data_IF_442676011979
#
_entry.id   IF_442676011979
#
_cell.length_a   1.000
_cell.length_b   1.000
_cell.length_c   1.000
_cell.angle_alpha   90.00
_cell.angle_beta   90.00
_cell.angle_gamma   90.00
#
_symmetry.space_group_name_H-M   'P 1'
#
loop_
_entity.id
_entity.type
_entity.pdbx_description
1 polymer ?
#
# COMPACT_ATOMS: atom_id res chain seq x y z
N UNK A 1 20.30 -32.68 -5.08
CA UNK A 1 20.00 -33.69 -3.93
C UNK A 1 20.78 -32.53 -2.86
N UNK A 2 22.37 -33.40 -3.04
CA UNK A 2 23.16 -32.29 -2.15
C UNK A 2 23.38 -31.11 -1.67
N UNK A 3 23.07 -30.30 -2.77
CA UNK A 3 23.14 -28.74 -2.98
C UNK A 3 21.82 -27.88 -1.92
N UNK A 4 20.76 -29.16 -2.12
CA UNK A 4 19.66 -28.23 -0.64
C UNK A 4 19.88 -28.14 0.75
N UNK A 5 20.36 -29.68 0.85
CA UNK A 5 20.49 -30.15 2.56
C UNK A 5 21.63 -29.23 2.67
N UNK A 6 22.80 -28.07 2.29
CA UNK A 6 23.13 -26.89 2.46
C UNK A 6 22.55 -25.81 3.08
N UNK A 7 22.08 -25.70 2.09
CA UNK A 7 20.94 -24.56 2.53
C UNK A 7 20.37 -24.30 3.48
N UNK A 8 19.47 -25.60 4.11
CA UNK A 8 18.77 -25.66 5.62
C UNK A 8 19.93 -25.79 6.71
N UNK A 9 20.77 -27.11 6.70
CA UNK A 9 21.76 -26.45 7.68
C UNK A 9 22.69 -24.78 7.77
N UNK A 10 22.73 -24.41 6.86
CA UNK A 10 23.83 -23.11 6.72
C UNK A 10 22.69 -22.25 7.36
N UNK A 11 21.11 -22.15 7.41
CA UNK A 11 20.38 -21.06 8.01
C UNK A 11 20.29 -21.72 9.25
N UNK A 12 20.13 -23.38 9.99
CA UNK A 12 20.35 -23.40 11.26
C UNK A 12 21.90 -22.80 11.66
N UNK A 13 22.72 -23.05 11.35
CA UNK A 13 23.96 -22.37 11.90
C UNK A 13 24.00 -21.41 12.31
N UNK A 14 23.72 -20.26 11.08
CA UNK A 14 23.62 -18.99 10.70
C UNK A 14 22.91 -18.41 11.68
N UNK A 15 21.85 -19.12 12.54
CA UNK A 15 20.77 -18.58 13.74
C UNK A 15 21.65 -18.31 14.55
N UNK A 16 22.09 -19.47 15.13
CA UNK A 16 23.21 -19.75 16.02
C UNK A 16 24.59 -18.56 16.28
N UNK A 17 25.34 -18.31 15.56
CA UNK A 17 25.59 -17.81 15.19
C UNK A 17 25.34 -16.14 15.52
N UNK A 18 24.56 -15.80 14.72
CA UNK A 18 23.57 -14.25 15.29
C UNK A 18 22.58 -14.05 16.30
N UNK A 19 22.70 -15.25 17.18
CA UNK A 19 22.33 -14.85 18.20
C UNK A 19 23.48 -14.93 19.47
N UNK A 20 24.55 -15.28 18.99
CA UNK A 20 25.83 -15.35 19.77
C UNK A 20 26.01 -14.03 19.90
N UNK A 21 26.12 -13.35 18.80
CA UNK A 21 27.12 -11.90 17.62
C UNK A 21 25.90 -10.98 18.41
N UNK A 22 24.78 -11.15 18.67
CA UNK A 22 23.65 -10.04 19.57
C UNK A 22 23.42 -10.24 21.04
N UNK A 23 23.59 -11.14 21.62
CA UNK A 23 23.49 -11.56 22.92
C UNK A 23 24.79 -10.60 23.39
N UNK A 24 26.01 -10.56 22.72
CA UNK A 24 27.21 -9.72 23.62
C UNK A 24 26.75 -8.41 24.26
N UNK A 25 25.40 -7.95 23.47
CA UNK A 25 25.68 -6.17 23.55
C UNK A 25 24.14 -6.01 24.29
N UNK A 26 23.12 -6.91 24.38
CA UNK A 26 21.71 -6.60 25.28
C UNK A 26 21.35 -7.47 26.05
N UNK A 27 20.28 -6.96 26.40
CA UNK A 27 19.22 -7.74 27.27
C UNK A 27 18.79 -9.45 26.57
N UNK A 28 19.63 -10.12 26.90
CA UNK A 28 19.32 -11.38 26.70
C UNK A 28 17.59 -11.86 25.92
N UNK A 29 16.94 -11.89 27.47
CA UNK A 29 15.21 -11.91 27.19
C UNK A 29 14.61 -10.81 26.13
N UNK A 30 15.02 -9.65 26.06
CA UNK A 30 14.44 -9.07 24.07
C UNK A 30 15.08 -9.70 23.30
N UNK A 31 16.12 -10.01 23.24
CA UNK A 31 16.85 -11.09 22.01
C UNK A 31 15.94 -12.34 21.98
N UNK A 32 15.55 -13.01 23.10
CA UNK A 32 14.60 -13.95 22.74
C UNK A 32 13.82 -13.74 22.41
N UNK A 33 12.83 -12.80 22.70
CA UNK A 33 11.68 -12.55 22.52
C UNK A 33 11.74 -12.05 21.24
N UNK A 34 12.52 -11.09 20.72
CA UNK A 34 12.78 -10.75 19.19
C UNK A 34 12.96 -12.05 18.27
N UNK A 35 13.63 -12.95 18.15
CA UNK A 35 13.69 -14.19 17.47
C UNK A 35 12.58 -15.36 17.53
N UNK A 36 11.91 -15.50 18.98
CA UNK A 36 10.65 -16.54 19.08
C UNK A 36 9.64 -15.42 18.22
N UNK A 37 9.63 -14.15 18.23
CA UNK A 37 8.73 -13.49 17.32
C UNK A 37 8.56 -13.67 15.88
N UNK A 38 9.69 -13.70 15.58
CA UNK A 38 10.19 -13.82 13.94
C UNK A 38 10.07 -15.28 13.58
N UNK A 39 10.75 -16.56 14.49
CA UNK A 39 10.15 -18.14 14.48
C UNK A 39 8.71 -18.09 14.04
N UNK A 40 7.38 -16.99 14.92
CA UNK A 40 6.15 -17.44 14.89
C UNK A 40 5.67 -17.31 13.93
N UNK A 41 6.19 -15.93 13.08
CA UNK A 41 5.65 -15.87 11.82
C UNK A 41 6.22 -16.46 10.81
N UNK A 42 7.89 -16.86 10.83
CA UNK A 42 7.88 -17.86 10.09
C UNK A 42 7.13 -19.04 9.58
N UNK A 43 6.60 -19.46 10.66
CA UNK A 43 5.90 -20.92 11.43
C UNK A 43 4.62 -20.91 10.29
N UNK A 44 4.25 -19.75 10.70
CA UNK A 44 2.59 -19.69 10.24
C UNK A 44 2.27 -19.28 8.77
N UNK A 45 1.47 -19.93 8.38
CA UNK A 45 1.01 -19.49 6.39
C UNK A 45 0.79 -18.40 6.28
N UNK A 46 0.82 -18.70 4.93
CA UNK A 46 0.59 -17.31 4.06
C UNK A 46 -0.75 -16.35 4.32
N UNK A 47 -1.54 -16.76 4.66
CA UNK A 47 -2.93 -16.09 4.91
C UNK A 47 -2.83 -15.30 6.53
N UNK A 48 -2.24 -15.92 7.11
CA UNK A 48 -2.09 -15.77 8.84
C UNK A 48 -0.79 -14.40 8.46
N UNK A 49 0.40 -14.90 7.72
CA UNK A 49 1.11 -13.88 7.42
C UNK A 49 0.60 -12.21 7.10
N UNK A 50 -0.21 -12.22 6.16
CA UNK A 50 -1.03 -11.46 5.80
C UNK A 50 -1.40 -10.62 6.12
N UNK A 51 -2.54 -11.34 7.13
CA UNK A 51 -3.40 -11.10 8.06
C UNK A 51 -2.47 -10.26 8.92
N UNK A 52 -1.40 -10.59 9.74
CA UNK A 52 -0.72 -10.01 10.80
C UNK A 52 0.11 -8.86 9.80
N UNK A 53 0.28 -8.56 9.00
CA UNK A 53 0.91 -7.55 8.28
C UNK A 53 -0.06 -6.49 8.20
N UNK A 54 -1.24 -6.65 8.17
CA UNK A 54 -2.07 -6.26 7.80
C UNK A 54 -2.95 -5.43 9.29
N UNK A 55 -2.56 -6.16 10.17
CA UNK A 55 -2.85 -5.87 11.73
C UNK A 55 -1.42 -4.92 12.15
N UNK A 56 -0.54 -5.87 12.09
CA UNK A 56 0.90 -4.30 12.34
C UNK A 56 0.75 -3.12 11.59
N UNK A 57 0.28 -2.90 10.28
CA UNK A 57 0.21 -1.34 9.71
C UNK A 57 -0.88 -0.91 10.59
N UNK A 58 -2.30 -1.47 10.75
CA UNK A 58 -3.39 -0.90 11.60
C UNK A 58 -2.46 -0.36 12.30
N UNK A 59 -1.77 -1.07 13.21
CA UNK A 59 -1.34 -0.78 14.66
C UNK A 59 -0.56 0.35 14.67
N UNK A 60 0.40 0.45 13.95
CA UNK A 60 1.47 1.48 14.08
C UNK A 60 0.65 2.81 13.63
N UNK A 61 -0.11 2.59 11.98
CA UNK A 61 -0.60 3.96 12.45
C UNK A 61 -1.62 4.58 13.48
N UNK A 62 -2.12 4.10 13.99
CA UNK A 62 -3.23 3.81 15.64
C UNK A 62 -1.99 4.57 16.80
N UNK A 63 -0.60 3.55 17.22
CA UNK A 63 0.23 4.55 17.85
C UNK A 63 1.04 5.81 17.29
N UNK A 64 0.65 5.58 15.87
CA UNK A 64 1.88 7.08 15.33
C UNK A 64 0.91 8.35 15.93
N UNK A 65 -0.41 7.94 15.61
CA UNK A 65 -1.59 9.20 15.78
C UNK A 65 -2.22 9.31 17.49
N UNK A 66 -1.52 8.21 18.50
CA UNK A 66 -1.53 8.42 19.85
C UNK A 66 -0.62 8.79 20.29
N UNK A 67 0.32 8.93 19.95
CA UNK A 67 1.70 9.39 20.40
C UNK A 67 2.26 8.74 20.97
N UNK A 68 2.28 7.04 20.81
CA UNK A 68 2.64 5.66 21.31
C UNK A 68 3.66 5.22 20.98
N UNK A 69 5.03 6.10 21.56
CA UNK A 69 6.53 5.76 20.56
C UNK A 69 7.00 4.48 21.40
N UNK A 70 6.68 3.64 22.19
CA UNK A 70 6.95 2.77 22.56
C UNK A 70 6.32 1.61 22.28
N UNK A 71 4.74 1.71 21.78
CA UNK A 71 4.11 0.80 21.10
C UNK A 71 4.49 0.69 19.73
N UNK A 72 4.98 2.21 19.11
CA UNK A 72 5.44 2.35 17.65
C UNK A 72 7.46 1.65 17.64
N UNK A 73 7.73 1.06 18.72
CA UNK A 73 8.93 0.83 18.70
C UNK A 73 8.72 -1.08 18.61
N UNK A 74 8.02 -1.27 19.75
CA UNK A 74 7.27 -2.76 19.95
C UNK A 74 7.01 -3.00 18.09
N UNK A 75 5.94 -2.58 17.76
CA UNK A 75 5.55 -2.79 16.34
C UNK A 75 6.69 -2.98 15.67
N UNK A 76 7.80 -2.18 15.18
CA UNK A 76 8.94 -1.92 14.39
C UNK A 76 9.95 -3.52 14.96
N UNK A 77 9.92 -3.50 16.02
CA UNK A 77 10.58 -4.93 16.88
C UNK A 77 9.87 -6.19 15.79
N UNK A 78 8.80 -6.12 15.99
CA UNK A 78 7.55 -7.37 15.92
C UNK A 78 8.08 -7.45 13.78
N UNK A 79 8.01 -6.50 13.33
CA UNK A 79 8.18 -6.22 11.91
C UNK A 79 9.68 -6.72 11.21
N UNK A 80 10.48 -5.98 12.20
CA UNK A 80 11.99 -6.59 12.26
C UNK A 80 12.44 -7.69 12.05
N UNK A 81 11.83 -8.71 12.92
CA UNK A 81 12.01 -10.09 13.51
C UNK A 81 11.40 -11.24 12.38
N UNK A 82 10.13 -10.99 11.41
CA UNK A 82 9.43 -10.91 10.41
C UNK A 82 10.63 -10.48 9.00
N UNK A 83 11.17 -9.95 9.30
CA UNK A 83 12.43 -9.43 7.68
C UNK A 83 13.16 -10.76 7.22
N UNK A 84 12.99 -10.96 6.24
CA UNK A 84 14.07 -12.00 5.73
C UNK A 84 15.48 -11.00 4.56
N UNK A 85 16.26 -11.93 4.71
CA UNK A 85 17.63 -11.43 4.32
C UNK A 85 17.18 -11.22 3.03
N UNK A 86 18.25 -9.97 2.47
CA UNK A 86 18.21 -9.36 0.73
C UNK A 86 18.83 -10.70 -0.18
N UNK A 87 18.37 -10.67 -1.15
CA UNK A 87 18.29 -11.52 -1.78
C UNK A 87 18.99 -11.05 -3.58
N UNK A 88 19.82 -11.53 -4.19
CA UNK A 88 20.24 -11.17 -5.60
C UNK A 88 19.47 -11.01 -6.53
N UNK A 89 19.21 -10.42 -7.46
CA UNK A 89 18.38 -10.19 -8.75
C UNK A 89 19.02 -11.72 -9.29
N UNK A 90 18.30 -12.29 -10.51
CA UNK A 90 18.66 -13.10 -10.91
C UNK A 90 19.23 -12.70 -12.29
N UNK A 91 20.45 -12.51 -12.68
CA UNK A 91 21.03 -12.12 -13.68
C UNK A 91 21.28 -13.23 -14.95
N UNK A 92 20.65 -14.51 -14.96
CA UNK A 92 20.39 -14.78 -16.52
C UNK A 92 19.02 -15.78 -16.14
N UNK A 93 18.06 -15.64 -17.01
CA UNK A 93 17.03 -16.39 -17.04
C UNK A 93 16.95 -16.88 -18.35
N UNK A 94 17.74 -18.36 -18.85
CA UNK A 94 17.72 -19.13 -20.06
C UNK A 94 16.57 -19.83 -19.73
N UNK A 95 15.59 -19.68 -20.74
CA UNK A 95 14.46 -20.19 -21.06
C UNK A 95 13.38 -20.21 -19.46
N UNK A 96 12.32 -19.44 -19.93
CA UNK A 96 11.09 -19.34 -18.76
C UNK A 96 10.21 -20.48 -18.65
N UNK A 97 10.79 -21.06 -18.11
CA UNK A 97 9.61 -22.66 -17.84
C UNK A 97 8.67 -21.61 -16.74
N UNK A 98 7.06 -22.60 -16.96
CA UNK A 98 5.84 -22.33 -16.15
C UNK A 98 5.82 -21.92 -14.93
N UNK A 99 5.86 -21.17 -14.10
CA UNK A 99 6.07 -20.72 -12.46
C UNK A 99 5.39 -22.20 -11.93
N UNK A 100 6.07 -22.76 -11.64
CA UNK A 100 5.69 -23.98 -10.82
C UNK A 100 4.71 -23.41 -9.29
N UNK A 101 4.23 -23.92 -8.43
CA UNK A 101 3.17 -23.95 -7.27
C UNK A 101 4.13 -23.27 -6.58
N UNK A 102 5.23 -23.34 -6.31
CA UNK A 102 6.43 -22.59 -5.63
C UNK A 102 6.64 -20.99 -6.00
N UNK A 103 6.12 -20.84 -7.21
CA UNK A 103 5.89 -19.57 -7.64
C UNK A 103 5.23 -18.85 -6.85
N UNK A 104 3.69 -19.37 -6.01
CA UNK A 104 3.32 -18.66 -5.33
C UNK A 104 3.55 -18.79 -4.12
N UNK A 105 4.71 -19.03 -3.31
CA UNK A 105 5.65 -18.85 -2.34
C UNK A 105 6.38 -17.25 -2.91
N UNK A 106 6.14 -16.58 -4.21
CA UNK A 106 6.85 -15.56 -4.24
C UNK A 106 5.57 -14.32 -4.13
N UNK A 107 5.13 -14.82 -3.77
CA UNK A 107 3.56 -14.07 -2.56
C UNK A 107 4.30 -13.31 -1.49
N UNK A 108 5.48 -13.83 -1.18
CA UNK A 108 6.58 -12.94 0.06
C UNK A 108 7.44 -12.53 -0.67
N UNK A 109 7.71 -11.86 -1.78
CA UNK A 109 7.86 -10.57 -2.12
C UNK A 109 7.14 -9.58 -1.86
N UNK A 110 5.66 -9.89 -2.19
CA UNK A 110 4.99 -8.87 -1.77
C UNK A 110 5.05 -8.55 -0.05
N UNK A 111 4.56 -9.53 0.29
CA UNK A 111 4.64 -9.32 2.43
C UNK A 111 6.14 -8.74 2.85
N UNK A 112 7.37 -8.95 2.12
CA UNK A 112 9.01 -8.40 2.64
C UNK A 112 8.70 -6.91 1.80
N UNK A 113 7.94 -6.36 0.61
CA UNK A 113 7.92 -5.27 0.68
C UNK A 113 7.23 -4.64 1.60
N UNK A 114 5.86 -5.09 1.87
CA UNK A 114 5.26 -4.32 3.09
C UNK A 114 5.88 -4.20 4.50
N UNK A 115 6.53 -5.12 4.54
CA UNK A 115 7.27 -5.33 5.62
C UNK A 115 8.51 -4.33 5.91
N UNK A 116 9.33 -3.86 5.13
CA UNK A 116 10.11 -2.90 5.13
C UNK A 116 9.95 -1.27 4.46
N UNK A 117 8.50 -1.49 4.46
CA UNK A 117 7.80 -0.17 4.06
C UNK A 117 7.44 0.17 5.27
N UNK A 118 6.86 -0.38 6.13
CA UNK A 118 6.48 -0.72 7.77
C UNK A 118 7.26 -0.14 8.19
N UNK A 119 8.49 -0.40 8.10
CA UNK A 119 9.96 -0.71 9.17
C UNK A 119 10.32 0.96 8.52
N UNK A 120 10.63 1.14 7.76
CA UNK A 120 10.99 2.36 7.30
C UNK A 120 10.15 3.65 7.93
N UNK A 121 8.83 3.55 7.53
CA UNK A 121 7.85 4.31 8.32
C UNK A 121 7.45 4.66 9.13
N UNK A 122 7.89 3.40 9.85
CA UNK A 122 7.94 3.42 11.47
C UNK A 122 9.46 4.23 12.29
N UNK A 123 10.00 3.75 11.44
CA UNK A 123 11.86 4.50 11.94
C UNK A 123 11.40 5.94 11.18
N UNK A 124 10.96 6.65 10.46
CA UNK A 124 11.15 7.60 10.42
C UNK A 124 10.09 8.31 11.40
N UNK A 125 9.52 8.14 11.79
CA UNK A 125 8.79 9.11 12.86
C UNK A 125 9.47 9.09 14.18
N UNK A 126 10.66 8.25 14.55
CA UNK A 126 11.80 7.93 15.63
C UNK A 126 12.42 8.86 15.30
N UNK A 127 12.99 9.31 16.61
CA UNK A 127 14.34 9.82 16.70
C UNK A 127 15.51 8.81 17.57
N UNK A 128 16.33 8.33 16.72
CA UNK A 128 17.12 7.42 16.97
C UNK A 128 18.26 7.62 17.73
N UNK A 129 18.61 8.70 17.31
CA UNK A 129 19.76 9.61 18.19
C UNK A 129 19.45 10.03 19.95
N UNK A 130 18.04 9.67 20.25
CA UNK A 130 17.73 9.78 21.79
C UNK A 130 17.81 7.91 21.95
N UNK A 131 18.65 7.94 23.09
CA UNK A 131 19.63 7.08 23.66
C UNK A 131 17.95 5.78 24.37
N UNK A 132 17.27 6.19 24.62
CA UNK A 132 16.27 5.44 24.88
C UNK A 132 15.39 4.99 24.16
N UNK A 133 15.00 5.24 22.98
CA UNK A 133 14.32 4.74 21.61
C UNK A 133 15.63 3.93 21.05
N UNK A 134 16.34 4.39 21.05
CA UNK A 134 18.00 3.50 20.68
C UNK A 134 17.83 2.25 21.09
N UNK A 135 17.94 2.15 22.68
CA UNK A 135 18.31 1.06 23.56
C UNK A 135 16.85 0.20 23.21
N UNK A 136 15.67 0.87 22.81
CA UNK A 136 14.43 -0.03 22.71
C UNK A 136 14.42 -0.87 21.68
N UNK A 137 14.95 -0.46 20.55
CA UNK A 137 15.02 -0.60 19.21
C UNK A 137 16.50 -1.70 19.02
N UNK A 138 17.54 -1.50 19.51
CA UNK A 138 18.99 -2.06 19.31
C UNK A 138 18.82 -3.23 19.05
N UNK A 139 17.85 -4.63 19.33
CA UNK A 139 17.99 -5.92 19.35
C UNK A 139 17.37 -6.09 17.41
N UNK A 140 16.54 -5.30 17.21
CA UNK A 140 16.21 -5.20 15.40
C UNK A 140 16.90 -4.46 14.92
N UNK A 141 17.71 -3.34 15.00
CA UNK A 141 18.85 -2.57 14.45
C UNK A 141 19.61 -2.76 14.32
N UNK A 142 20.66 -4.40 15.19
CA UNK A 142 21.19 -4.93 15.37
C UNK A 142 21.25 -5.65 14.40
N UNK A 143 20.01 -6.24 14.31
CA UNK A 143 19.09 -7.62 13.40
C UNK A 143 19.51 -6.44 11.49
N UNK A 144 18.92 -5.98 11.41
CA UNK A 144 19.13 -5.44 9.98
C UNK A 144 20.50 -5.02 9.41
N UNK A 145 21.22 -4.45 10.23
CA UNK A 145 22.56 -4.35 9.77
C UNK A 145 23.07 -5.41 9.39
N UNK A 146 22.89 -6.75 10.09
CA UNK A 146 23.67 -7.29 10.04
C UNK A 146 23.23 -8.27 8.85
N UNK A 147 21.74 -8.43 8.48
CA UNK A 147 21.12 -8.31 7.03
C UNK A 147 21.76 -8.19 6.07
N UNK A 148 22.15 -6.68 5.99
CA UNK A 148 22.88 -5.92 5.07
C UNK A 148 24.43 -6.50 5.29
N UNK A 149 24.63 -6.36 5.79
CA UNK A 149 26.30 -6.69 5.62
C UNK A 149 26.71 -7.93 5.08
N UNK A 150 26.04 -9.20 5.88
CA UNK A 150 25.89 -10.32 5.36
C UNK A 150 25.62 -10.50 3.61
N UNK A 151 25.01 -9.60 3.21
CA UNK A 151 24.43 -9.91 1.88
C UNK A 151 25.53 -8.96 1.09
N UNK A 152 26.25 -7.84 1.55
CA UNK A 152 27.31 -7.06 1.11
C UNK A 152 28.75 -7.97 0.96
N UNK A 153 28.55 -8.85 1.71
CA UNK A 153 30.03 -10.04 1.56
C UNK A 153 30.10 -10.63 0.20
N UNK A 154 28.48 -10.45 -0.53
CA UNK A 154 28.20 -11.51 -1.42
C UNK A 154 28.10 -10.82 -2.26
N UNK A 155 27.17 -9.44 -2.26
CA UNK A 155 26.49 -8.95 -3.62
C UNK A 155 26.23 -7.69 -3.00
N UNK A 156 26.76 -6.41 -4.43
CA UNK A 156 26.56 -5.06 -4.01
C UNK A 156 25.08 -5.33 -3.74
N UNK A 157 24.13 -3.66 -2.55
CA UNK A 157 23.23 -3.56 -2.48
C UNK A 157 22.37 -3.39 -3.38
N UNK A 158 22.77 -2.83 -4.29
CA UNK A 158 22.08 -2.10 -5.63
C UNK A 158 21.65 -3.25 -6.97
N UNK A 159 22.12 -4.61 -6.45
CA UNK A 159 22.22 -5.82 -7.11
C UNK A 159 20.76 -6.36 -6.24
N UNK A 160 21.06 -6.05 -5.12
CA UNK A 160 19.12 -6.76 -4.23
C UNK A 160 18.34 -6.91 -5.16
N UNK A 161 17.28 -7.91 -5.07
CA UNK A 161 15.68 -7.60 -5.18
C UNK A 161 15.38 -6.66 -4.29
N UNK A 162 14.45 -5.69 -4.41
CA UNK A 162 13.83 -4.42 -3.96
C UNK A 162 15.33 -3.70 -3.21
N UNK A 163 16.33 -3.31 -4.22
CA UNK A 163 17.03 -2.75 -3.69
C UNK A 163 17.11 -1.32 -3.27
N UNK A 164 16.12 -0.56 -3.92
CA UNK A 164 15.85 0.93 -3.48
C UNK A 164 15.27 0.62 -1.95
N UNK A 165 14.65 -0.20 -1.56
CA UNK A 165 13.73 -0.08 -0.27
C UNK A 165 15.00 -0.73 1.12
N UNK A 166 15.92 -1.56 0.82
CA UNK A 166 17.30 -2.13 1.48
C UNK A 166 18.15 -0.65 1.63
N UNK A 167 18.38 -0.10 0.25
CA UNK A 167 19.61 1.05 0.18
C UNK A 167 18.45 2.04 1.53
N UNK A 168 17.69 2.64 1.50
CA UNK A 168 16.13 3.20 2.20
C UNK A 168 16.76 2.98 3.52
N UNK A 169 16.49 1.76 3.70
CA UNK A 169 16.78 1.20 5.68
C UNK A 169 17.92 1.38 5.74
N UNK A 170 18.76 0.56 5.03
CA UNK A 170 20.58 1.10 5.07
C UNK A 170 20.67 2.63 5.71
N UNK A 171 20.00 3.69 5.04
CA UNK A 171 20.53 5.21 4.76
C UNK A 171 19.82 5.64 6.55
N UNK A 172 18.37 4.94 6.88
CA UNK A 172 18.06 5.26 8.14
C UNK A 172 18.95 4.48 9.57
N UNK A 173 19.33 3.53 9.14
CA UNK A 173 20.52 3.09 9.92
C UNK A 173 21.71 3.21 10.03
N UNK A 174 22.53 3.82 9.08
CA UNK A 174 23.50 4.51 9.37
C UNK A 174 23.46 6.12 9.41
N UNK A 175 22.42 6.36 8.74
CA UNK A 175 22.38 8.16 9.06
C UNK A 175 22.57 8.38 10.62
N UNK A 176 23.57 9.15 11.14
CA UNK A 176 23.77 10.10 11.77
C UNK A 176 23.08 11.69 11.14
N UNK A 177 21.62 11.87 11.34
CA UNK A 177 20.90 12.22 12.06
C UNK A 177 21.75 13.94 10.99
N UNK A 178 20.69 13.99 9.49
CA UNK A 178 20.62 15.19 8.61
C UNK A 178 18.85 15.07 7.98
N UNK A 179 18.18 15.38 8.85
CA UNK A 179 17.04 15.88 9.03
C UNK A 179 16.65 16.71 7.59
N UNK A 180 16.30 16.12 6.71
CA UNK A 180 15.70 16.68 4.95
C UNK A 180 15.42 15.48 3.97
N UNK A 181 15.83 14.58 4.44
CA UNK A 181 14.61 13.32 3.25
C UNK A 181 13.27 12.99 3.87
N UNK A 182 12.82 13.96 4.66
CA UNK A 182 11.03 13.32 4.40
C UNK A 182 10.29 13.91 3.72
N UNK A 183 10.66 14.58 2.50
CA UNK A 183 9.57 15.18 1.55
C UNK A 183 10.25 14.86 0.04
N UNK A 184 10.47 13.72 -0.18
CA UNK A 184 10.49 12.47 -1.07
C UNK A 184 10.04 11.05 -0.77
N UNK A 185 9.29 11.01 0.63
CA UNK A 185 9.04 9.35 0.97
C UNK A 185 7.17 9.97 0.44
N UNK A 186 6.79 10.56 0.88
CA UNK A 186 4.88 10.78 0.31
C UNK A 186 5.11 11.15 -1.16
N UNK A 187 6.10 11.28 -1.85
CA UNK A 187 6.06 11.12 -3.41
C UNK A 187 5.85 9.92 -3.68
N UNK A 188 6.20 8.84 -3.11
CA UNK A 188 6.43 7.58 -3.61
C UNK A 188 5.05 6.81 -3.50
N UNK A 189 3.64 7.74 -3.84
CA UNK A 189 2.77 7.31 -4.38
C UNK A 189 2.85 6.29 -5.47
N UNK A 190 3.26 4.96 -5.48
CA UNK A 190 2.94 3.87 -5.76
C UNK A 190 4.31 3.94 -7.69
N UNK A 191 5.12 2.83 -6.60
CA UNK A 191 5.81 2.01 -7.23
C UNK A 191 5.17 0.89 -7.68
N UNK A 192 3.76 0.92 -7.50
CA UNK A 192 2.85 -0.36 -8.08
C UNK A 192 1.81 0.52 -9.43
N UNK A 193 2.74 1.73 -9.61
CA UNK A 193 1.96 2.16 -11.16
C UNK A 193 3.23 1.99 -11.91
N UNK A 194 3.02 0.67 -12.39
CA UNK A 194 3.63 0.87 -13.94
C UNK A 194 2.64 2.00 -14.65
N UNK A 195 3.79 2.71 -14.55
CA UNK A 195 3.42 3.84 -15.72
C UNK A 195 2.92 2.83 -16.97
N UNK A 196 1.32 3.01 -16.72
CA UNK A 196 0.49 2.16 -17.59
C UNK A 196 0.99 3.28 -18.75
N UNK A 197 1.50 2.51 -20.12
CA UNK A 197 1.82 3.35 -21.14
C UNK A 197 0.63 3.47 -21.84
N UNK A 198 0.83 4.64 -22.45
CA UNK A 198 -0.05 5.51 -22.67
C UNK A 198 -1.58 4.88 -23.82
N UNK A 199 -1.35 3.71 -23.78
CA UNK A 199 -2.83 2.79 -24.28
C UNK A 199 -3.58 2.41 -23.08
N UNK A 200 -3.07 2.47 -21.77
CA UNK A 200 -3.67 1.81 -20.73
C UNK A 200 -4.24 2.97 -19.90
N UNK A 201 -3.98 3.99 -20.35
CA UNK A 201 -4.70 5.12 -19.82
C UNK A 201 -6.17 6.23 -20.70
N UNK A 202 -6.82 6.23 -19.65
CA UNK A 202 -8.20 6.75 -20.17
C UNK A 202 -7.30 7.53 -21.26
N UNK A 203 -8.06 7.87 -22.77
CA UNK A 203 -7.71 9.18 -23.68
C UNK A 203 -9.17 9.86 -24.03
N UNK A 204 -9.29 10.84 -24.50
CA UNK A 204 -10.16 11.59 -24.96
C UNK A 204 -9.54 12.32 -26.41
N UNK A 205 -8.50 11.63 -26.85
CA UNK A 205 -8.14 12.52 -28.27
C UNK A 205 -9.06 12.25 -29.47
N UNK A 206 -8.81 13.84 -30.10
CA UNK A 206 -9.61 13.78 -31.16
C UNK A 206 -11.51 13.92 -31.06
N UNK A 207 -11.90 14.10 -30.17
CA UNK A 207 -13.01 13.94 -29.03
C UNK A 207 -13.76 12.92 -28.93
N UNK A 208 -13.04 11.76 -29.00
CA UNK A 208 -13.47 10.34 -28.75
C UNK A 208 -12.94 10.05 -27.27
N UNK A 209 -13.62 9.71 -26.55
CA UNK A 209 -13.15 9.04 -25.30
C UNK A 209 -13.07 7.59 -25.93
N UNK A 210 -11.73 7.19 -24.69
CA UNK A 210 -11.61 5.90 -24.52
C UNK A 210 -11.22 5.47 -23.21
N UNK A 211 -11.95 4.63 -22.39
CA UNK A 211 -11.33 4.27 -20.87
C UNK A 211 -9.84 3.12 -20.60
N UNK A 212 -9.55 3.38 -19.58
CA UNK A 212 -8.48 2.68 -19.52
C UNK A 212 -8.47 1.23 -19.47
N UNK A 213 -7.81 0.50 -19.90
CA UNK A 213 -7.80 -0.99 -20.15
C UNK A 213 -8.35 -1.54 -18.74
N UNK A 214 -8.66 -1.24 -17.51
CA UNK A 214 -9.30 -1.91 -16.34
C UNK A 214 -10.22 -1.94 -16.18
N UNK A 215 -10.88 -0.70 -16.99
CA UNK A 215 -12.67 -0.36 -16.94
C UNK A 215 -12.89 -0.96 -18.21
N UNK A 216 -12.20 -1.37 -19.48
CA UNK A 216 -12.32 -2.07 -20.48
C UNK A 216 -12.77 -3.37 -20.36
N UNK A 217 -11.96 -4.22 -19.10
CA UNK A 217 -11.94 -5.37 -18.71
C UNK A 217 -13.30 -5.65 -17.62
N UNK A 218 -14.12 -4.88 -17.07
CA UNK A 218 -15.40 -4.47 -16.43
C UNK A 218 -16.27 -5.69 -17.33
N UNK A 219 -16.50 -6.76 -16.65
CA UNK A 219 -17.73 -7.52 -17.25
C UNK A 219 -19.14 -6.24 -17.56
N UNK A 220 -19.14 -5.40 -16.78
CA UNK A 220 -20.56 -4.41 -16.52
C UNK A 220 -20.10 -3.49 -17.83
N UNK A 221 -19.11 -3.52 -18.30
CA UNK A 221 -18.71 -1.98 -18.91
C UNK A 221 -18.73 -2.89 -20.54
N UNK A 222 -19.53 -2.60 -21.60
CA UNK A 222 -19.53 -2.48 -23.26
C UNK A 222 -19.45 -1.29 -24.43
N UNK A 223 -18.33 -1.90 -24.95
CA UNK A 223 -18.89 -0.76 -26.27
C UNK A 223 -19.54 -1.27 -27.10
N UNK A 224 -21.05 -0.15 -27.22
CA UNK A 224 -22.13 -0.45 -27.99
C UNK A 224 -21.61 -0.19 -29.24
N UNK A 225 -20.33 -0.20 -30.20
CA UNK A 225 -20.68 0.68 -30.91
C UNK A 225 -20.99 1.78 -31.57
N UNK A 226 -22.17 2.27 -31.33
CA UNK A 226 -22.45 3.28 -31.27
C UNK A 226 -22.15 4.88 -30.58
N UNK A 227 -21.83 5.57 -31.62
CA UNK A 227 -20.58 7.00 -30.58
C UNK A 227 -22.26 8.07 -29.77
N UNK A 228 -22.03 8.13 -28.64
CA UNK A 228 -23.03 8.66 -28.07
C UNK A 228 -22.80 9.76 -27.74
N UNK A 229 -23.04 11.33 -28.48
CA UNK A 229 -22.57 12.87 -28.07
C UNK A 229 -22.99 13.29 -27.01
N UNK A 230 -22.02 13.47 -25.79
CA UNK A 230 -22.09 14.31 -24.75
C UNK A 230 -21.28 16.01 -25.03
N UNK A 231 -21.43 16.54 -24.33
CA UNK A 231 -21.34 17.94 -24.54
C UNK A 231 -20.77 18.72 -22.98
N UNK A 232 -19.82 18.99 -23.17
CA UNK A 232 -19.49 19.76 -21.97
C UNK A 232 -20.02 21.13 -21.35
N UNK A 233 -20.95 21.25 -20.27
CA UNK A 233 -21.75 21.71 -19.21
C UNK A 233 -21.18 23.27 -19.38
N UNK A 234 -20.07 23.82 -19.24
CA UNK A 234 -19.49 25.12 -19.13
C UNK A 234 -19.47 25.68 -20.62
N UNK A 235 -18.84 24.72 -21.60
CA UNK A 235 -17.97 25.57 -23.42
C UNK A 235 -18.69 24.78 -24.28
N UNK A 236 -19.85 23.81 -24.07
CA UNK A 236 -20.58 23.19 -25.01
C UNK A 236 -19.51 21.74 -26.02
N UNK A 237 -17.68 21.69 -25.11
CA UNK A 237 -17.35 21.04 -26.15
C UNK A 237 -17.83 19.67 -26.16
N UNK A 238 -18.11 19.03 -27.70
CA UNK A 238 -18.68 17.61 -27.71
C UNK A 238 -17.45 17.04 -27.21
N UNK A 239 -17.63 15.44 -27.28
CA UNK A 239 -17.26 14.27 -26.87
C UNK A 239 -18.04 13.35 -27.08
N UNK A 240 -17.34 11.88 -27.59
CA UNK A 240 -18.59 11.24 -28.14
C UNK A 240 -17.48 9.83 -27.81
N UNK A 241 -18.56 8.93 -27.15
CA UNK A 241 -18.10 7.91 -25.86
C UNK A 241 -19.09 6.84 -26.52
N UNK A 242 -18.02 5.82 -27.15
CA UNK A 242 -18.74 4.32 -27.53
C UNK A 242 -19.00 3.43 -26.37
N UNK A 243 -19.07 3.82 -24.85
CA UNK A 243 -18.70 2.95 -24.08
C UNK A 243 -19.51 3.12 -22.70
N UNK A 244 -20.17 2.25 -22.07
CA UNK A 244 -21.65 1.98 -21.09
C UNK A 244 -21.18 1.42 -20.11
N UNK A 245 -21.28 1.53 -19.32
CA UNK A 245 -21.88 0.87 -17.93
C UNK A 245 -23.03 0.16 -17.88
N UNK A 246 -23.83 -0.88 -18.14
CA UNK A 246 -24.90 -1.46 -17.56
C UNK A 246 -24.80 -2.11 -16.55
N UNK A 247 -25.93 -1.78 -15.58
CA UNK A 247 -26.11 -2.67 -14.44
C UNK A 247 -27.32 -2.75 -14.16
N UNK A 248 -28.26 -3.83 -13.98
CA UNK A 248 -29.93 -4.11 -13.33
C UNK A 248 -30.63 -3.59 -14.40
N UNK A 249 -30.20 -3.74 -15.55
CA UNK A 249 -31.01 -3.41 -17.32
C UNK A 249 -30.92 -1.46 -17.02
N UNK A 250 -30.15 -1.00 -16.19
CA UNK A 250 -30.23 0.57 -16.33
C UNK A 250 -28.42 1.09 -16.89
N UNK A 251 -28.77 1.55 -18.10
CA UNK A 251 -27.23 2.16 -18.98
C UNK A 251 -26.67 2.86 -18.65
N UNK A 252 -25.90 3.44 -18.25
CA UNK A 252 -25.23 5.01 -18.26
C UNK A 252 -23.91 4.94 -19.27
N UNK A 253 -23.74 6.08 -19.60
CA UNK A 253 -22.59 6.20 -20.93
C UNK A 253 -20.79 6.43 -20.08
N UNK A 254 -19.92 5.67 -20.46
CA UNK A 254 -19.16 6.32 -19.47
C UNK A 254 -18.56 7.99 -19.95
N UNK A 255 -18.01 8.38 -19.01
CA UNK A 255 -17.25 9.58 -19.02
C UNK A 255 -16.17 10.10 -18.48
N UNK A 256 -15.11 10.91 -18.49
CA UNK A 256 -13.82 10.87 -18.09
C UNK A 256 -14.48 11.34 -16.65
N UNK A 257 -13.72 11.27 -15.77
CA UNK A 257 -14.07 11.49 -14.03
C UNK A 257 -13.57 12.80 -13.85
N UNK A 258 -12.68 13.39 -14.74
CA UNK A 258 -12.11 14.68 -14.59
C UNK A 258 -13.26 15.83 -15.25
N UNK A 259 -13.91 15.55 -16.10
CA UNK A 259 -14.56 15.84 -17.05
C UNK A 259 -13.83 16.73 -18.10
N UNK A 260 -14.14 17.96 -18.38
CA UNK A 260 -13.10 18.78 -19.70
C UNK A 260 -12.46 19.13 -18.98
N UNK A 261 -10.81 18.62 -19.24
CA UNK A 261 -9.68 19.39 -18.71
C UNK A 261 -9.63 21.07 -18.84
N UNK A 262 -9.78 21.44 -19.95
CA UNK A 262 -9.71 22.84 -20.17
C UNK A 262 -10.48 24.19 -19.19
N UNK A 263 -11.54 23.62 -19.11
CA UNK A 263 -12.76 24.44 -18.77
C UNK A 263 -13.20 23.45 -17.05
N UNK A 264 -12.94 22.77 -16.74
CA UNK A 264 -13.49 21.97 -15.66
C UNK A 264 -14.66 21.60 -15.48
N UNK A 265 -15.66 21.22 -16.61
CA UNK A 265 -16.77 21.09 -17.06
C UNK A 265 -17.42 20.05 -17.16
N UNK A 266 -18.11 19.57 -16.40
CA UNK A 266 -18.58 18.15 -16.65
C UNK A 266 -19.35 17.79 -17.99
N UNK A 267 -19.30 16.52 -18.33
CA UNK A 267 -19.81 15.66 -20.01
C UNK A 267 -20.94 15.58 -19.75
N UNK A 268 -22.33 16.26 -19.85
CA UNK A 268 -23.35 15.80 -20.20
C UNK A 268 -24.06 15.18 -21.18
N UNK A 269 -25.19 14.31 -21.40
CA UNK A 269 -25.88 14.29 -22.54
C UNK A 269 -26.63 15.38 -22.76
N UNK A 270 -26.85 15.20 -23.76
CA UNK A 270 -27.92 16.44 -24.84
C UNK A 270 -29.04 15.71 -24.85
N UNK A 271 -29.48 14.52 -24.68
CA UNK A 271 -30.86 13.99 -24.74
C UNK A 271 -30.46 13.78 -22.34
N UNK A 272 -31.55 14.24 -22.30
CA UNK A 272 -31.74 14.31 -20.27
C UNK A 272 -32.18 13.27 -19.65
N UNK A 273 -32.59 11.84 -20.72
CA UNK A 273 -33.06 10.79 -20.26
C UNK A 273 -31.38 9.96 -20.45
N UNK A 274 -30.65 10.08 -20.55
CA UNK A 274 -29.33 9.11 -20.77
C UNK A 274 -28.45 9.34 -19.32
N UNK A 275 -28.59 8.60 -18.23
CA UNK A 275 -27.42 8.49 -17.70
C UNK A 275 -25.91 8.67 -17.75
N UNK A 276 -25.16 9.20 -17.54
CA UNK A 276 -23.80 9.53 -17.50
C UNK A 276 -22.95 8.76 -15.82
N UNK A 277 -22.20 8.21 -16.23
CA UNK A 277 -21.07 7.65 -15.05
C UNK A 277 -19.73 8.06 -15.15
N UNK A 278 -19.00 8.21 -14.18
CA UNK A 278 -17.58 8.66 -14.21
C UNK A 278 -16.94 7.43 -14.55
N UNK A 279 -16.03 7.43 -15.02
CA UNK A 279 -14.87 6.25 -15.15
C UNK A 279 -13.79 5.97 -13.94
N UNK A 280 -14.18 6.16 -12.87
CA UNK A 280 -14.18 5.82 -11.42
C UNK A 280 -14.31 4.48 -11.30
N UNK A 281 -13.41 3.24 -11.16
CA UNK A 281 -13.05 1.84 -10.87
C UNK A 281 -14.07 1.34 -9.76
N UNK A 282 -14.15 2.64 -8.40
CA UNK A 282 -14.80 2.03 -7.53
C UNK A 282 -16.35 2.53 -7.51
N UNK A 283 -16.45 3.39 -8.35
CA UNK A 283 -17.98 3.49 -9.06
C UNK A 283 -18.59 1.97 -10.04
N UNK A 284 -17.83 1.80 -10.55
CA UNK A 284 -17.98 0.54 -11.42
C UNK A 284 -18.07 -1.11 -10.80
N UNK A 285 -17.89 -1.13 -9.77
CA UNK A 285 -17.55 -2.39 -8.81
C UNK A 285 -18.57 -2.42 -8.44
N UNK A 286 -19.49 -3.84 -8.67
CA UNK A 286 -20.45 -4.22 -7.89
C UNK A 286 -19.98 -5.37 -6.88
N UNK A 287 -20.78 -5.74 -5.98
CA UNK A 287 -20.53 -6.40 -5.01
C UNK A 287 -22.20 -7.61 -5.39
N UNK A 288 -22.28 -8.79 -5.22
CA UNK A 288 -23.34 -9.85 -5.25
C UNK A 288 -24.91 -9.16 -4.92
N UNK A 289 -24.61 -8.33 -4.32
CA UNK A 289 -26.25 -7.45 -3.95
C UNK A 289 -26.29 -6.56 -4.73
N UNK A 290 -25.79 -6.68 -5.77
CA UNK A 290 -25.80 -5.72 -6.71
C UNK A 290 -26.08 -4.01 -6.44
N UNK A 291 -24.89 -3.78 -5.07
CA UNK A 291 -24.79 -2.32 -4.80
C UNK A 291 -23.42 -2.16 -5.26
N UNK A 292 -23.00 -1.04 -5.35
CA UNK A 292 -21.66 -0.46 -5.59
C UNK A 292 -20.65 -0.68 -4.07
N UNK A 293 -20.10 -1.53 -4.39
CA UNK A 293 -18.92 -2.41 -3.02
C UNK A 293 -18.96 -1.30 -2.24
N UNK A 294 -18.32 -0.08 -2.44
CA UNK A 294 -18.15 0.81 -1.70
C UNK A 294 -19.53 1.50 -0.26
N UNK A 295 -20.25 1.05 -1.03
CA UNK A 295 -21.52 1.58 -0.72
C UNK A 295 -22.48 0.51 -0.30
N UNK A 296 -22.14 -0.49 -0.15
CA UNK A 296 -23.04 -2.24 0.66
C UNK A 296 -22.90 -1.86 1.86
N UNK A 297 -23.70 -2.03 2.49
CA UNK A 297 -24.63 -2.11 3.52
C UNK A 297 -23.75 -3.60 4.38
N UNK A 298 -24.25 -4.90 3.78
CA UNK A 298 -24.09 -5.99 4.01
C UNK A 298 -22.78 -6.37 3.53
N UNK A 299 -21.76 -5.86 2.36
CA UNK A 299 -20.43 -6.33 2.29
C UNK A 299 -19.99 -5.44 3.15
N UNK A 300 -20.11 -4.22 4.44
CA UNK A 300 -19.22 -3.52 5.04
C UNK A 300 -18.46 -2.75 4.48
N UNK A 301 -18.82 -2.20 3.23
CA UNK A 301 -18.15 -1.28 2.28
C UNK A 301 -17.91 0.03 2.84
N UNK A 302 -16.87 0.62 2.24
CA UNK A 302 -15.99 1.84 3.02
C UNK A 302 -16.75 2.75 3.08
N UNK A 303 -18.12 2.96 2.99
CA UNK A 303 -19.29 4.45 3.02
C UNK A 303 -20.14 4.17 4.06
N UNK A 304 -20.11 2.88 4.60
CA UNK A 304 -20.86 2.12 5.65
C UNK A 304 -20.51 2.36 6.81
N UNK A 305 -20.68 2.99 7.51
CA UNK A 305 -20.46 3.52 9.38
C UNK A 305 -20.61 2.07 10.33
N UNK A 306 -19.70 1.98 11.40
CA UNK A 306 -20.03 0.86 12.49
C UNK A 306 -21.70 0.93 12.58
N UNK A 307 -22.37 1.62 12.36
CA UNK A 307 -23.48 1.81 12.87
C UNK A 307 -24.69 0.94 11.84
N UNK A 308 -24.18 0.29 10.74
CA UNK A 308 -24.56 0.03 9.50
C UNK A 308 -25.15 0.56 8.95
N UNK A 309 -25.26 2.20 8.93
CA UNK A 309 -25.79 2.86 7.51
C UNK A 309 -24.34 3.65 7.07
N UNK A 310 -25.49 4.12 5.67
CA UNK A 310 -23.99 5.47 4.94
C UNK A 310 -23.48 5.94 5.52
N UNK A 311 -22.89 6.52 5.47
CA UNK A 311 -21.67 7.07 6.78
C UNK A 311 -22.58 9.13 6.35
N UNK A 312 -22.53 9.00 5.04
CA UNK A 312 -23.69 10.69 5.08
C UNK A 312 -24.85 10.45 5.32
N UNK A 313 -25.63 9.28 5.69
CA UNK A 313 -27.03 9.09 6.21
C UNK A 313 -27.09 8.72 7.44
N UNK A 314 -26.09 8.93 8.30
CA UNK A 314 -26.20 8.12 9.63
C UNK A 314 -26.14 9.38 10.52
N UNK A 315 -27.30 9.73 10.90
CA UNK A 315 -27.32 10.74 11.96
C UNK A 315 -26.13 10.84 13.31
N UNK A 316 -25.73 9.95 13.88
CA UNK A 316 -24.86 9.77 14.78
C UNK A 316 -23.23 10.32 14.28
N UNK A 317 -22.96 9.88 12.97
CA UNK A 317 -21.67 10.15 12.14
C UNK A 317 -21.81 11.48 11.81
N UNK A 318 -22.72 12.21 11.59
CA UNK A 318 -23.53 13.61 10.96
C UNK A 318 -23.28 14.66 12.57
N UNK A 319 -23.73 14.08 13.79
CA UNK A 319 -23.55 14.51 14.83
C UNK A 319 -22.08 14.74 15.12
N UNK A 320 -21.46 13.47 15.06
CA UNK A 320 -19.62 13.54 15.41
C UNK A 320 -19.16 14.53 14.38
N UNK A 321 -19.26 14.27 13.29
CA UNK A 321 -18.69 14.75 11.89
C UNK A 321 -18.64 17.12 12.49
N UNK A 322 -20.10 16.89 12.46
CA UNK A 322 -20.60 18.74 12.80
C UNK A 322 -19.75 18.85 14.20
N UNK A 323 -19.60 18.27 15.35
CA UNK A 323 -18.88 18.22 16.46
C UNK A 323 -17.44 18.71 16.26
N UNK A 324 -16.74 17.32 15.74
CA UNK A 324 -15.55 17.69 15.36
C UNK A 324 -15.15 19.03 14.72
N UNK A 325 -15.44 19.61 13.45
CA UNK A 325 -14.97 20.48 12.86
C UNK A 325 -15.66 21.71 13.40
N UNK A 326 -16.48 21.83 14.85
CA UNK A 326 -16.64 22.82 15.53
C UNK A 326 -15.76 23.13 16.33
N UNK A 327 -15.44 21.64 17.24
CA UNK A 327 -13.84 22.08 17.92
C UNK A 327 -12.51 22.29 16.90
N UNK A 328 -12.50 21.97 15.88
CA UNK A 328 -10.93 21.88 15.15
C UNK A 328 -11.34 24.02 15.13
N UNK A 329 -12.49 24.40 14.91
CA UNK A 329 -12.20 26.05 14.30
C UNK A 329 -12.15 26.64 15.63
N UNK A 330 -12.90 26.13 17.55
CA UNK A 330 -12.49 26.80 18.28
C UNK A 330 -10.55 27.20 18.23
N UNK A 331 -10.47 26.15 18.33
CA UNK A 331 -8.70 25.97 17.99
C UNK A 331 -7.67 27.26 17.41
N UNK A 332 -8.30 27.91 16.78
CA UNK A 332 -7.79 28.52 15.46
C UNK A 332 -8.25 30.28 16.15
N UNK A 333 -8.35 30.31 17.36
CA UNK A 333 -8.72 31.62 18.44
C UNK A 333 -7.20 32.10 18.83
N UNK A 334 -6.80 33.03 18.18
CA UNK A 334 -5.80 34.28 18.38
C UNK A 334 -4.40 33.70 18.92
N UNK A 335 -3.44 34.48 17.84
CA UNK A 335 -2.13 34.24 18.62
C UNK A 335 -2.21 35.18 19.51
N UNK A 336 -2.29 35.65 20.74
CA UNK A 336 -1.80 36.33 21.56
C UNK A 336 -0.41 37.19 21.13
N UNK A 337 -0.74 38.48 21.12
CA UNK A 337 0.15 39.40 20.10
C UNK A 337 0.89 39.79 21.26
#
# INVERSE_FOLDING_TARGET
MLQEFGSLAFEVFLASDLLHEICEFGNEKAVRRFYRDGAAFSSANLEERALHLDGLEERLVRAVSSESWDQVCSLIKEAAAALAAPRQKATLIEAAAPMPEDAQERLQANLQSKLRKLICKGLGYLDLSDAGTASQLEPALSFMKLLIERFRLRAQLEEALAAKQWLLLQGILTAEVTTKAEANLESSKSEGQNYLTGEDRASSKGGIYSPNVKLKSNPLVRNTGLDIVLTCSKCGLELRSAWVFEHRGKVSTLVPAHGHHTCGGRYVHTDAKIHVTLDVVSNLIMCIHGCQTRMCVKCGGSQTCTHKKQIHNCSLCFADRRKARSDAKGERQSPTR
#
